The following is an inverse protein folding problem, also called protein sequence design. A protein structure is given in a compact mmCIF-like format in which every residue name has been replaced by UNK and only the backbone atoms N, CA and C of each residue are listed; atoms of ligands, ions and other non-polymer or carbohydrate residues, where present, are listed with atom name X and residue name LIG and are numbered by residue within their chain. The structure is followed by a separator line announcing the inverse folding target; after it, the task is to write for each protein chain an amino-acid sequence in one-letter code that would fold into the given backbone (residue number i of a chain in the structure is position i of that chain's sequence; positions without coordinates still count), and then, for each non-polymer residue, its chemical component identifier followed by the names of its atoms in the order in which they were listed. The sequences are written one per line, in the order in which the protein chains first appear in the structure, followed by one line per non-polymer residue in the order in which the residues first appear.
data_IF_651085980947
#
_entry.id   IF_651085980947
#
_cell.length_a   1.000
_cell.length_b   1.000
_cell.length_c   1.000
_cell.angle_alpha   90.00
_cell.angle_beta   90.00
_cell.angle_gamma   90.00
#
_symmetry.space_group_name_H-M   'P 1'
#
loop_
_entity.id
_entity.type
_entity.pdbx_description
1 polymer ?
#
# COMPACT_ATOMS: atom_id res chain seq x y z
N UNK A 1 0.52 17.83 -10.47
CA UNK A 1 -0.01 16.63 -10.45
C UNK A 1 0.59 16.25 -11.94
N UNK A 2 0.76 17.27 -12.38
CA UNK A 2 0.92 16.71 -13.92
C UNK A 2 1.83 16.07 -14.74
N UNK A 3 3.51 15.95 -13.46
CA UNK A 3 4.43 15.19 -13.39
C UNK A 3 3.73 13.62 -12.32
N UNK A 4 2.54 13.56 -12.15
CA UNK A 4 2.84 12.52 -10.88
C UNK A 4 2.84 11.06 -11.76
N UNK A 5 2.31 10.87 -13.05
CA UNK A 5 2.72 9.01 -13.39
C UNK A 5 3.31 9.13 -13.60
N UNK A 6 4.44 9.85 -14.08
CA UNK A 6 6.11 10.11 -14.08
C UNK A 6 6.88 9.98 -13.09
N UNK A 7 6.13 10.23 -11.92
CA UNK A 7 7.38 10.16 -10.36
C UNK A 7 6.75 8.89 -9.70
N UNK A 8 5.63 8.44 -9.60
CA UNK A 8 4.80 8.07 -9.05
C UNK A 8 5.64 6.72 -8.31
N UNK A 9 6.04 6.16 -8.93
CA UNK A 9 6.98 4.83 -9.23
C UNK A 9 8.28 4.77 -8.32
N UNK A 10 9.02 6.29 -8.20
CA UNK A 10 10.24 6.63 -7.30
C UNK A 10 10.24 5.31 -6.26
N UNK A 11 11.51 5.50 -5.52
CA UNK A 11 11.73 4.81 -4.37
C UNK A 11 11.91 6.21 -3.31
N UNK A 12 12.73 7.16 -3.11
CA UNK A 12 13.16 7.90 -2.63
C UNK A 12 12.89 9.46 -3.08
N UNK A 13 12.29 10.23 -2.07
CA UNK A 13 12.23 11.39 -1.99
C UNK A 13 11.05 12.24 -2.19
N UNK A 14 11.06 13.67 -1.66
CA UNK A 14 9.34 14.56 -1.90
C UNK A 14 8.74 14.31 -3.14
N UNK A 15 8.61 14.23 -4.38
CA UNK A 15 8.33 14.09 -5.87
C UNK A 15 7.48 12.94 -6.16
N UNK A 16 8.00 11.81 -5.13
CA UNK A 16 7.32 10.28 -5.91
C UNK A 16 6.25 10.03 -5.43
N UNK A 17 5.84 10.99 -4.54
CA UNK A 17 4.46 10.66 -3.58
C UNK A 17 3.20 11.68 -3.75
N UNK A 18 2.84 12.00 -3.79
CA UNK A 18 1.41 13.18 -3.16
C UNK A 18 1.55 13.25 -1.98
N UNK A 19 2.24 12.52 -1.06
CA UNK A 19 1.69 12.89 0.50
C UNK A 19 0.70 13.05 1.06
N UNK A 20 -0.70 12.60 0.59
CA UNK A 20 -2.06 12.85 1.15
C UNK A 20 -2.17 11.73 1.83
N UNK A 21 -1.35 10.31 1.78
CA UNK A 21 -1.74 9.25 2.56
C UNK A 21 -1.96 9.56 4.23
N UNK A 22 -0.96 10.42 5.03
CA UNK A 22 -1.17 10.34 6.65
C UNK A 22 -2.05 11.55 6.87
N UNK A 23 -2.38 12.92 5.97
CA UNK A 23 -3.72 13.47 6.15
C UNK A 23 -5.17 12.52 5.88
N UNK A 24 -4.92 11.55 4.85
CA UNK A 24 -6.18 11.16 4.35
C UNK A 24 -6.48 9.76 5.79
N UNK A 25 -5.43 9.40 6.29
CA UNK A 25 -5.36 8.01 7.24
C UNK A 25 -5.82 8.76 8.18
N UNK A 26 -5.87 10.05 8.80
CA UNK A 26 -5.94 11.00 9.91
C UNK A 26 -7.21 11.95 9.60
N UNK A 27 -7.62 11.57 8.72
CA UNK A 27 -9.14 12.11 8.51
C UNK A 27 -9.03 13.78 8.36
N UNK A 28 -7.50 14.62 8.32
CA UNK A 28 -7.34 15.89 7.97
C UNK A 28 -7.75 16.39 6.78
N UNK A 29 -7.88 15.21 5.59
CA UNK A 29 -8.07 15.19 4.27
C UNK A 29 -8.89 14.49 3.72
N UNK A 30 -9.85 14.76 3.17
CA UNK A 30 -11.12 13.92 3.10
C UNK A 30 -10.77 13.69 1.38
N UNK A 31 -11.13 12.25 0.79
CA UNK A 31 -10.69 12.40 -0.76
C UNK A 31 -11.39 13.21 -1.88
N UNK A 32 -13.20 13.44 -1.01
CA UNK A 32 -13.74 14.59 -1.89
C UNK A 32 -12.96 15.96 -1.89
N UNK A 33 -12.28 16.69 -0.91
CA UNK A 33 -11.83 17.42 -0.85
C UNK A 33 -10.11 17.69 -1.89
N UNK A 34 -9.99 16.57 -1.67
CA UNK A 34 -8.68 16.18 -2.47
C UNK A 34 -9.26 15.99 -4.13
N UNK A 35 -10.53 15.41 -4.75
CA UNK A 35 -10.55 15.78 -5.81
C UNK A 35 -11.01 17.05 -6.59
N UNK A 36 -11.73 17.42 -5.57
CA UNK A 36 -12.33 18.76 -5.40
C UNK A 36 -11.27 19.76 -5.95
N UNK A 37 -9.49 20.29 -5.43
CA UNK A 37 -9.13 20.38 -5.25
C UNK A 37 -8.29 20.45 -6.69
N UNK A 38 -7.89 18.94 -7.50
CA UNK A 38 -8.02 18.21 -8.24
C UNK A 38 -8.28 18.91 -9.54
N UNK A 39 -10.10 18.89 -9.56
CA UNK A 39 -10.69 19.54 -10.44
C UNK A 39 -10.55 20.78 -10.59
N UNK A 40 -10.58 21.84 -9.54
CA UNK A 40 -10.07 23.12 -9.48
C UNK A 40 -8.82 23.47 -10.91
N UNK A 41 -7.67 22.91 -10.18
CA UNK A 41 -6.46 22.71 -10.95
C UNK A 41 -6.66 21.97 -12.25
N UNK A 42 -7.31 21.28 -12.72
CA UNK A 42 -7.79 20.90 -13.93
C UNK A 42 -8.32 21.79 -15.01
N UNK A 43 -9.38 22.49 -14.10
CA UNK A 43 -10.10 24.25 -14.71
C UNK A 43 -8.84 25.19 -14.98
N UNK A 44 -8.23 25.08 -14.11
CA UNK A 44 -6.98 26.43 -14.81
C UNK A 44 -5.93 26.24 -15.53
N UNK A 45 -5.04 24.68 -15.54
CA UNK A 45 -3.61 24.35 -15.14
C UNK A 45 -4.42 23.26 -17.10
N UNK A 46 -5.08 22.47 -17.14
CA UNK A 46 -5.48 22.03 -18.26
C UNK A 46 -5.30 20.35 -17.39
N UNK A 47 -6.21 19.11 -17.55
CA UNK A 47 -5.93 17.84 -17.92
C UNK A 47 -4.79 17.59 -18.04
N UNK A 48 -3.97 16.33 -17.16
CA UNK A 48 -3.10 15.27 -17.77
C UNK A 48 -3.26 14.32 -17.15
N UNK A 49 -2.14 12.92 -17.80
CA UNK A 49 -2.07 11.71 -17.36
C UNK A 49 -1.59 11.63 -16.20
N UNK A 50 -1.06 12.67 -15.57
CA UNK A 50 -0.54 12.66 -13.74
C UNK A 50 -1.49 13.40 -13.07
N UNK A 51 -2.44 14.36 -13.57
CA UNK A 51 -3.96 14.22 -12.98
C UNK A 51 -5.03 13.32 -12.55
N UNK A 52 -4.67 12.69 -14.09
CA UNK A 52 -6.10 11.49 -14.52
C UNK A 52 -5.28 10.34 -13.02
N UNK A 53 -4.03 9.82 -12.64
CA UNK A 53 -3.31 9.08 -12.14
C UNK A 53 -3.69 9.43 -10.84
N UNK A 54 -3.64 10.66 -10.17
CA UNK A 54 -4.04 10.75 -8.49
C UNK A 54 -5.49 10.74 -8.78
N UNK A 55 -5.98 11.71 -9.35
CA UNK A 55 -7.55 10.51 -8.94
C UNK A 55 -7.61 8.65 -8.91
N UNK A 56 -7.28 8.44 -10.11
CA UNK A 56 -7.12 7.16 -10.11
C UNK A 56 -6.48 6.23 -8.37
N UNK A 57 -5.91 6.61 -8.09
CA UNK A 57 -5.24 6.40 -6.68
C UNK A 57 -6.33 6.77 -5.51
N UNK A 58 -6.92 7.75 -5.61
CA UNK A 58 -8.09 7.95 -4.58
C UNK A 58 -9.06 6.92 -5.16
N UNK A 59 -9.64 6.28 -6.08
CA UNK A 59 -10.19 5.47 -6.62
C UNK A 59 -9.90 4.27 -6.01
N UNK A 60 -8.80 3.77 -6.23
CA UNK A 60 -8.22 2.50 -4.96
C UNK A 60 -8.67 2.62 -3.85
N UNK A 61 -8.41 3.62 -3.03
CA UNK A 61 -8.96 3.63 -1.68
C UNK A 61 -10.11 3.41 -1.05
N UNK A 62 -11.39 4.08 -2.30
CA UNK A 62 -12.68 4.00 -1.97
C UNK A 62 -12.95 2.44 -2.78
N UNK A 63 -12.57 1.64 -3.34
CA UNK A 63 -12.38 0.52 -4.21
C UNK A 63 -11.87 -0.88 -2.68
N UNK A 64 -10.98 -0.68 -2.28
CA UNK A 64 -10.53 -1.24 -1.32
C UNK A 64 -11.37 -1.17 0.09
N UNK A 65 -12.15 -0.03 0.26
CA UNK A 65 -12.88 0.23 1.46
C UNK A 65 -14.46 -0.89 0.90
N UNK A 66 -14.86 -0.58 -0.37
CA UNK A 66 -16.44 -0.68 -1.23
C UNK A 66 -16.02 -2.50 -0.90
N UNK A 67 -14.93 -3.05 -1.21
CA UNK A 67 -14.52 -4.33 -0.60
C UNK A 67 -14.99 -5.08 0.92
N UNK A 68 -14.19 -4.46 1.86
CA UNK A 68 -14.57 -4.28 3.23
C UNK A 68 -16.23 -4.31 3.46
N UNK A 69 -16.85 -3.40 2.80
CA UNK A 69 -18.06 -3.59 2.95
C UNK A 69 -18.90 -5.12 2.31
N UNK A 70 -18.55 -4.90 1.47
CA UNK A 70 -18.92 -6.50 0.66
C UNK A 70 -18.28 -8.01 1.55
N UNK A 71 -17.36 -7.79 1.67
CA UNK A 71 -16.80 -9.19 1.91
C UNK A 71 -16.67 -9.51 4.25
N UNK A 72 -16.35 -7.75 4.78
CA UNK A 72 -16.12 -7.93 5.75
C UNK A 72 -15.27 -9.11 6.11
N UNK A 73 -15.31 -9.59 7.55
CA UNK A 73 -14.22 -10.78 8.19
C UNK A 73 -13.60 -11.89 6.89
N UNK A 74 -14.13 -11.70 5.96
CA UNK A 74 -13.54 -12.61 4.73
C UNK A 74 -12.18 -12.56 4.16
N UNK A 75 -12.18 -10.99 4.12
CA UNK A 75 -10.76 -10.42 3.36
C UNK A 75 -9.34 -10.80 4.68
N UNK A 76 -9.53 -11.11 6.12
CA UNK A 76 -8.54 -11.30 7.02
C UNK A 76 -8.59 -12.93 7.22
N UNK A 77 -9.17 -13.91 6.45
CA UNK A 77 -8.60 -15.16 7.06
C UNK A 77 -7.29 -15.67 5.70
N UNK A 78 -6.97 -16.48 6.52
CA UNK A 78 -5.75 -16.69 5.70
C UNK A 78 -5.69 -17.32 3.91
N UNK A 79 -6.97 -17.74 3.30
CA UNK A 79 -6.93 -17.45 2.06
C UNK A 79 -7.44 -16.68 1.12
N UNK A 80 -7.96 -15.11 1.83
CA UNK A 80 -8.28 -14.25 1.54
C UNK A 80 -9.98 -14.52 0.93
N UNK A 81 -9.77 -14.04 -0.55
CA UNK A 81 -11.01 -14.36 -0.50
C UNK A 81 -11.05 -15.74 -2.14
N UNK A 82 -9.70 -16.37 -1.83
CA UNK A 82 -9.44 -17.09 -2.94
C UNK A 82 -9.31 -18.36 -2.00
N UNK A 83 -8.80 -20.07 -2.13
CA UNK A 83 -8.66 -21.17 -2.31
C UNK A 83 -7.35 -21.47 -2.15
N UNK A 84 -6.25 -20.89 -1.96
CA UNK A 84 -5.25 -21.58 -1.77
C UNK A 84 -4.97 -21.61 -0.05
N UNK A 85 -4.02 -22.58 0.22
CA UNK A 85 -3.98 -22.98 1.38
C UNK A 85 -3.53 -21.92 2.33
N UNK A 86 -3.42 -22.24 3.55
CA UNK A 86 -2.85 -21.13 4.87
C UNK A 86 -1.13 -20.78 4.17
N UNK A 87 -0.96 -19.66 4.39
CA UNK A 87 0.65 -19.13 4.23
C UNK A 87 1.70 -20.16 4.99
N UNK A 88 2.79 -20.26 5.51
CA UNK A 88 3.74 -21.10 6.40
C UNK A 88 4.00 -19.76 7.20
N UNK A 89 4.60 -19.95 8.26
CA UNK A 89 5.11 -18.84 8.97
C UNK A 89 6.89 -19.18 9.60
N UNK A 90 7.59 -18.48 9.13
CA UNK A 90 8.62 -18.53 9.73
C UNK A 90 9.20 -17.78 11.26
N UNK A 91 8.93 -17.63 11.80
CA UNK A 91 9.24 -16.38 13.22
C UNK A 91 10.85 -15.85 12.66
N UNK A 92 11.45 -16.49 12.46
CA UNK A 92 12.79 -16.39 12.53
C UNK A 92 13.29 -15.13 11.34
N UNK A 93 13.09 -16.14 10.13
CA UNK A 93 12.79 -14.90 8.79
C UNK A 93 11.99 -13.45 8.93
N UNK A 94 10.28 -13.67 9.66
CA UNK A 94 9.71 -12.85 9.69
C UNK A 94 10.33 -11.64 10.59
N UNK A 95 11.21 -12.05 11.43
CA UNK A 95 11.57 -11.30 12.16
C UNK A 95 13.23 -10.38 11.98
N UNK A 96 14.05 -11.11 10.80
CA UNK A 96 14.86 -10.16 10.10
C UNK A 96 14.40 -9.76 9.38
N UNK A 97 13.23 -9.91 8.32
CA UNK A 97 12.68 -9.20 7.04
C UNK A 97 11.74 -7.40 8.09
N UNK A 98 11.80 -7.90 9.71
CA UNK A 98 11.32 -6.57 10.38
C UNK A 98 12.70 -5.70 10.68
N UNK A 99 13.24 -6.13 10.83
CA UNK A 99 14.58 -5.58 11.11
C UNK A 99 15.37 -5.19 9.99
N UNK A 100 15.33 -5.12 8.72
CA UNK A 100 15.98 -5.10 7.45
C UNK A 100 17.18 -6.02 7.28
N UNK A 101 17.26 -7.40 7.85
CA UNK A 101 18.17 -7.66 8.14
C UNK A 101 18.47 -9.00 6.97
N UNK A 102 17.77 -8.95 6.22
CA UNK A 102 17.86 -10.47 5.44
C UNK A 102 18.90 -10.41 4.49
N UNK A 103 19.58 -9.75 4.12
CA UNK A 103 20.45 -9.73 3.32
C UNK A 103 20.19 -9.23 1.66
N UNK A 104 18.97 -8.95 1.54
CA UNK A 104 18.73 -8.79 0.18
C UNK A 104 18.83 -6.61 0.27
N UNK A 105 19.60 -6.28 -0.06
CA UNK A 105 20.15 -4.60 0.24
C UNK A 105 18.62 -3.79 0.06
N UNK A 106 17.83 -3.95 -0.98
CA UNK A 106 17.05 -3.37 -1.15
C UNK A 106 15.82 -3.43 -0.29
N UNK A 107 15.21 -4.26 0.09
CA UNK A 107 14.33 -4.90 1.27
C UNK A 107 14.92 -4.41 2.62
N UNK A 108 16.14 -4.91 2.88
CA UNK A 108 16.49 -4.35 4.05
C UNK A 108 16.95 -2.69 4.26
N UNK A 109 16.78 -1.73 3.59
CA UNK A 109 16.85 -0.24 3.34
C UNK A 109 15.30 0.37 3.45
N UNK A 110 15.05 -0.54 2.49
CA UNK A 110 13.45 -0.31 2.84
C UNK A 110 12.89 -0.53 4.26
N UNK A 111 13.01 -1.77 4.54
CA UNK A 111 12.39 -1.86 5.96
C UNK A 111 13.26 -1.35 7.08
N UNK A 112 14.02 -0.56 6.87
CA UNK A 112 15.15 0.21 7.98
C UNK A 112 14.36 1.80 7.60
N UNK A 113 14.25 2.44 6.40
CA UNK A 113 13.34 3.53 6.03
C UNK A 113 11.76 3.65 6.83
N UNK A 114 11.03 2.33 6.97
CA UNK A 114 10.01 1.94 7.88
C UNK A 114 10.17 2.31 8.87
N UNK A 115 11.06 1.66 9.39
CA UNK A 115 10.86 1.47 10.97
C UNK A 115 11.66 2.92 11.47
N UNK A 116 12.51 3.79 10.77
CA UNK A 116 13.07 5.20 11.07
C UNK A 116 12.22 6.31 11.05
N UNK A 117 11.11 6.22 9.92
CA UNK A 117 9.80 7.24 9.44
C UNK A 117 8.64 6.96 10.14
N UNK A 118 8.31 5.74 10.02
CA UNK A 118 7.31 4.93 9.89
C UNK A 118 6.05 5.75 8.24
N UNK A 119 7.50 5.72 7.14
CA UNK A 119 6.58 5.74 6.16
C UNK A 119 7.47 5.10 5.00
N UNK A 120 7.04 4.73 4.23
CA UNK A 120 7.65 3.90 2.53
C UNK A 120 6.83 4.37 1.68
N UNK A 121 7.53 4.57 0.12
CA UNK A 121 6.93 4.63 -1.00
C UNK A 121 5.93 3.62 -1.29
N UNK A 122 5.48 3.63 -1.75
CA UNK A 122 4.12 2.35 -2.49
C UNK A 122 4.88 1.83 -3.15
N UNK A 123 5.88 1.80 -4.04
CA UNK A 123 6.59 0.93 -4.60
C UNK A 123 7.45 0.22 -3.32
N UNK A 124 8.11 0.38 -2.77
CA UNK A 124 8.67 -0.06 -1.78
C UNK A 124 8.14 -1.03 -1.18
N UNK A 125 7.24 -0.64 -1.07
CA UNK A 125 5.71 -1.66 0.28
C UNK A 125 5.27 -2.55 -0.83
N UNK A 126 5.06 -2.63 -2.38
CA UNK A 126 4.74 -3.46 -3.06
C UNK A 126 5.97 -4.77 -2.89
N UNK A 127 7.12 -3.88 -3.06
CA UNK A 127 8.64 -4.96 -3.03
C UNK A 127 8.96 -6.11 -2.05
N UNK A 128 8.88 -5.42 -0.76
CA UNK A 128 8.64 -5.89 0.62
C UNK A 128 7.96 -6.57 1.32
N UNK A 129 6.92 -6.33 0.19
CA UNK A 129 5.52 -7.08 0.78
C UNK A 129 5.41 -8.83 -0.36
N UNK A 130 5.97 -8.52 -1.21
CA UNK A 130 6.26 -9.44 -2.42
C UNK A 130 7.51 -10.86 -2.12
N UNK A 131 8.14 -9.80 -1.38
CA UNK A 131 9.53 -10.57 -0.95
C UNK A 131 9.16 -11.22 0.44
N UNK A 132 8.49 -10.86 1.19
CA UNK A 132 8.13 -11.54 2.43
C UNK A 132 7.26 -12.93 1.92
N UNK A 133 6.44 -12.72 1.03
CA UNK A 133 4.64 -13.40 0.50
C UNK A 133 5.72 -15.05 -0.49
N UNK A 134 6.61 -14.42 -1.63
CA UNK A 134 7.14 -15.17 -2.60
C UNK A 134 9.08 -15.80 -2.01
N UNK A 135 9.29 -15.09 -1.42
CA UNK A 135 11.05 -15.62 -1.28
C UNK A 135 10.74 -15.85 0.20
N UNK A 136 10.53 -15.85 0.82
CA UNK A 136 10.49 -16.08 2.20
C UNK A 136 9.17 -16.96 2.74
N UNK A 137 8.04 -16.94 1.45
CA UNK A 137 6.96 -18.01 2.14
C UNK A 137 6.25 -17.85 2.87
N UNK A 138 6.74 -16.64 3.53
CA UNK A 138 5.83 -15.35 4.77
C UNK A 138 4.13 -15.69 5.13
N UNK A 139 3.62 -15.55 6.00
CA UNK A 139 2.39 -15.76 6.20
C UNK A 139 1.65 -13.43 5.96
N UNK A 140 1.24 -13.13 4.96
CA UNK A 140 1.04 -12.01 4.36
C UNK A 140 0.35 -11.27 5.29
N UNK A 141 -0.17 -11.49 6.63
CA UNK A 141 -1.18 -11.63 7.36
C UNK A 141 -0.29 -10.66 8.64
N UNK A 142 0.62 -11.45 8.57
CA UNK A 142 2.28 -11.15 9.52
C UNK A 142 2.68 -9.48 8.98
N UNK A 143 2.92 -9.85 7.51
CA UNK A 143 3.42 -8.15 7.44
C UNK A 143 2.12 -7.24 7.39
N UNK A 144 0.80 -7.46 7.07
CA UNK A 144 -0.44 -6.64 7.46
C UNK A 144 -0.22 -6.03 8.69
N UNK A 145 0.11 -6.77 9.83
CA UNK A 145 -0.19 -6.55 11.29
C UNK A 145 1.49 -6.05 11.34
N UNK A 146 1.94 -5.95 10.63
CA UNK A 146 3.54 -5.43 11.14
C UNK A 146 3.64 -3.73 10.68
N UNK A 147 2.96 -3.64 9.09
CA UNK A 147 2.72 -2.51 8.34
C UNK A 147 1.70 -1.94 9.22
N UNK A 148 0.72 -2.23 10.23
CA UNK A 148 -0.42 -1.20 10.87
C UNK A 148 0.20 -1.04 11.93
N UNK A 149 1.46 -1.82 12.83
CA UNK A 149 2.34 -1.19 13.56
C UNK A 149 3.23 0.08 13.31
N UNK A 150 3.81 0.25 12.46
CA UNK A 150 4.54 0.82 11.76
C UNK A 150 4.49 2.26 11.08
N UNK A 151 2.98 2.33 10.03
CA UNK A 151 3.26 2.94 9.40
C UNK A 151 2.10 4.38 9.95
N UNK A 152 2.49 5.50 9.92
CA UNK A 152 1.89 6.75 10.17
C UNK A 152 0.43 7.47 9.13
N UNK A 153 0.86 6.57 8.07
CA UNK A 153 -0.35 6.93 7.44
C UNK A 153 -1.50 5.06 7.13
N UNK A 154 -1.17 4.47 8.35
CA UNK A 154 -2.53 3.72 8.70
C UNK A 154 -3.29 3.68 8.19
N UNK A 155 -4.29 2.80 7.24
CA UNK A 155 -5.11 2.77 6.86
C UNK A 155 -6.06 1.64 6.46
N UNK A 156 -6.77 1.16 7.18
CA UNK A 156 -7.51 -0.59 7.27
C UNK A 156 -7.53 -0.79 6.19
N UNK A 157 -8.55 -0.24 5.55
CA UNK A 157 -8.71 -1.25 4.23
C UNK A 157 -7.91 -0.66 2.81
N UNK A 158 -7.03 0.50 2.96
CA UNK A 158 -6.00 0.13 2.03
C UNK A 158 -4.71 -0.86 1.97
N UNK A 159 -4.33 -0.48 3.84
CA UNK A 159 -3.24 -1.89 4.20
C UNK A 159 -4.17 -2.94 3.79
N UNK A 160 -4.96 -3.83 4.16
CA UNK A 160 -5.61 -4.90 4.23
C UNK A 160 -5.61 -5.46 2.20
N UNK A 161 -6.43 -4.27 2.00
CA UNK A 161 -6.94 -4.43 0.33
C UNK A 161 -5.00 -5.07 -0.39
N UNK A 162 -4.07 -4.35 -0.26
CA UNK A 162 -2.89 -4.20 -1.12
C UNK A 162 -2.19 -5.87 -0.65
N UNK A 163 -2.25 -5.78 0.62
CA UNK A 163 -1.51 -7.09 1.13
C UNK A 163 -2.13 -8.22 0.52
N UNK A 164 -3.76 -7.97 0.31
CA UNK A 164 -4.24 -9.60 -0.26
C UNK A 164 -4.14 -9.19 -1.83
N UNK A 165 -3.70 -8.56 -2.39
CA UNK A 165 -3.72 -8.01 -3.78
C UNK A 165 -2.43 -9.09 -3.84
N UNK A 166 -1.43 -8.03 -3.43
CA UNK A 166 0.10 -8.87 -3.68
C UNK A 166 0.11 -10.28 -3.40
N UNK A 167 -0.38 -10.70 -2.26
CA UNK A 167 -1.03 -12.09 -1.97
C UNK A 167 -1.49 -13.26 -2.99
N UNK A 168 -2.19 -12.49 -4.16
CA UNK A 168 -3.22 -13.36 -5.01
C UNK A 168 -4.60 -13.97 -3.91
N UNK A 169 -4.59 -13.17 -2.98
CA UNK A 169 -5.65 -13.57 -2.22
C UNK A 169 -7.32 -12.85 -2.71
N UNK A 170 -7.29 -12.17 -4.14
CA UNK A 170 -8.80 -12.10 -4.31
C UNK A 170 -8.97 -10.76 -4.73
N UNK A 171 -7.80 -10.05 -4.07
CA UNK A 171 -8.28 -7.81 -4.14
C UNK A 171 -8.09 -7.52 -5.38
N UNK A 172 -7.82 -8.73 -6.27
CA UNK A 172 -7.20 -7.69 -7.94
C UNK A 172 -8.25 -7.74 -8.50
N UNK A 173 -8.37 -6.53 -8.99
CA UNK A 173 -9.75 -6.15 -10.11
C UNK A 173 -10.09 -7.21 -11.55
N UNK A 174 -8.56 -7.37 -11.78
CA UNK A 174 -8.93 -7.71 -13.02
C UNK A 174 -8.57 -9.73 -12.95
N UNK A 175 -8.62 -10.55 -12.23
CA UNK A 175 -8.81 -11.50 -11.96
C UNK A 175 -7.45 -12.14 -11.30
#
# INVERSE_FOLDING_TARGET
PHRYKATRNGLTGVDFSSKFSPWLASGALSARTAYAHLKAFEAERGASDGSYWLWFELLWRDYFRFLHLKYGRQLYRAAGLGKQPAPSHDPAAFGRWCRGETGEPLVDAAMRELAATGFMSNRLRQLVASYLINDLGGDWRAGAAWFEAQLIDYDVYSNQGNWLYIAGRGTDPRG
#
